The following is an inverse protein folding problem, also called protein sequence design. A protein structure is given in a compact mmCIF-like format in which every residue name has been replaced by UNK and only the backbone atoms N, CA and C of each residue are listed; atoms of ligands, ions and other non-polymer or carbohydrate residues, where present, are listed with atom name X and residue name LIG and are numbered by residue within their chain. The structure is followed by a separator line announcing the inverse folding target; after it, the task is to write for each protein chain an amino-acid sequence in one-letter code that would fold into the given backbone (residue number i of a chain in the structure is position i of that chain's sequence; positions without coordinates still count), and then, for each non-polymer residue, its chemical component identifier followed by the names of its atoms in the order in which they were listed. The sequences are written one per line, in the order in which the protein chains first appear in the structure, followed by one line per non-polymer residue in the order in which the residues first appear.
data_IF_061367699992
#
_entry.id   IF_061367699992
#
_cell.length_a   1.000
_cell.length_b   1.000
_cell.length_c   1.000
_cell.angle_alpha   90.00
_cell.angle_beta   90.00
_cell.angle_gamma   90.00
#
_symmetry.space_group_name_H-M   'P 1'
#
loop_
_entity.id
_entity.type
_entity.pdbx_description
1 polymer ?
#
# COMPACT_ATOMS: atom_id res chain seq x y z
N UNK A 1 -61.51 68.33 -8.67
CA UNK A 1 -60.38 68.02 -8.81
C UNK A 1 -59.92 66.77 -7.81
N UNK A 2 -59.64 66.01 -8.47
CA UNK A 2 -59.41 64.63 -7.38
C UNK A 2 -58.03 64.50 -7.70
N UNK A 3 -57.19 64.43 -6.66
CA UNK A 3 -55.92 64.72 -6.00
C UNK A 3 -55.65 63.11 -6.52
N UNK A 4 -54.51 62.82 -7.18
CA UNK A 4 -54.13 61.21 -6.90
C UNK A 4 -52.38 61.29 -5.73
N UNK A 5 -52.22 60.67 -4.94
CA UNK A 5 -51.46 60.78 -3.85
C UNK A 5 -50.82 59.14 -4.79
N UNK A 6 -48.86 59.44 -5.26
CA UNK A 6 -47.93 58.62 -5.63
C UNK A 6 -47.70 58.01 -4.07
N UNK A 7 -47.39 56.47 -4.02
CA UNK A 7 -46.76 55.60 -3.08
C UNK A 7 -45.35 56.04 -3.13
N UNK A 8 -44.47 56.41 -1.91
CA UNK A 8 -42.54 56.92 -2.03
C UNK A 8 -42.46 55.30 -1.79
N UNK A 9 -41.85 54.74 -2.65
CA UNK A 9 -41.01 53.35 -2.57
C UNK A 9 -39.58 53.51 -1.98
N UNK A 10 -39.36 52.98 -0.74
CA UNK A 10 -38.49 53.19 0.16
C UNK A 10 -37.43 51.77 0.11
N UNK A 11 -36.41 52.46 -0.64
CA UNK A 11 -35.76 51.57 -1.10
C UNK A 11 -34.69 51.01 0.20
N UNK A 12 -35.26 49.85 0.43
CA UNK A 12 -34.14 49.29 1.76
C UNK A 12 -32.57 49.06 1.23
N UNK A 13 -31.77 49.68 1.52
CA UNK A 13 -30.18 49.05 1.39
C UNK A 13 -30.69 47.98 2.19
N UNK A 14 -29.82 46.40 1.53
CA UNK A 14 -29.36 45.32 2.32
C UNK A 14 -28.06 45.50 2.72
N UNK A 15 -27.68 46.00 3.68
CA UNK A 15 -26.03 45.90 4.22
C UNK A 15 -25.51 44.23 3.99
N UNK A 16 -24.97 44.14 2.95
CA UNK A 16 -24.57 42.99 2.53
C UNK A 16 -23.32 43.03 3.73
N UNK A 17 -23.43 42.48 5.07
CA UNK A 17 -22.95 41.75 6.11
C UNK A 17 -21.73 40.25 5.45
N UNK A 18 -20.66 41.21 5.26
CA UNK A 18 -19.40 40.84 4.71
C UNK A 18 -19.59 39.29 5.87
N UNK A 19 -19.47 38.20 5.22
CA UNK A 19 -19.45 36.82 6.16
C UNK A 19 -17.87 37.08 6.74
N UNK A 20 -17.95 36.60 7.67
CA UNK A 20 -16.43 36.56 8.31
C UNK A 20 -15.61 35.51 7.84
N UNK A 21 -14.66 36.17 7.41
CA UNK A 21 -13.29 35.44 7.14
C UNK A 21 -13.04 34.38 7.62
N UNK A 22 -13.77 32.81 7.24
CA UNK A 22 -13.53 31.84 7.93
C UNK A 22 -11.87 31.53 8.56
N UNK A 23 -11.64 31.69 9.59
CA UNK A 23 -10.26 31.15 9.84
C UNK A 23 -9.57 30.03 9.19
N UNK A 24 -9.11 29.89 8.21
CA UNK A 24 -8.74 29.19 7.54
C UNK A 24 -7.64 27.87 8.86
N UNK A 25 -8.80 26.85 9.25
CA UNK A 25 -8.04 26.09 10.00
C UNK A 25 -6.62 25.88 9.86
N UNK A 26 -5.66 26.06 10.75
CA UNK A 26 -4.17 26.47 10.31
C UNK A 26 -3.74 24.99 9.27
N UNK A 27 -3.12 25.40 8.20
CA UNK A 27 -2.74 24.74 6.94
C UNK A 27 -1.37 23.84 7.60
N UNK A 28 -1.13 22.57 7.57
CA UNK A 28 0.50 22.12 8.30
C UNK A 28 1.40 22.40 7.16
N UNK A 29 2.17 22.88 8.42
CA UNK A 29 3.09 23.83 7.61
C UNK A 29 4.62 22.79 7.42
N UNK A 30 4.24 21.61 8.07
CA UNK A 30 5.28 20.60 8.12
C UNK A 30 4.83 19.49 8.00
N UNK A 31 5.07 18.26 6.96
CA UNK A 31 4.44 16.83 6.82
C UNK A 31 4.85 16.04 8.26
N UNK A 32 3.92 15.39 8.52
CA UNK A 32 4.01 15.13 9.96
C UNK A 32 4.98 13.45 9.54
N UNK A 33 5.74 13.40 10.73
CA UNK A 33 7.38 12.39 10.74
C UNK A 33 6.69 10.45 10.34
N UNK A 34 7.20 9.89 9.34
CA UNK A 34 6.91 8.21 9.77
C UNK A 34 6.66 7.76 11.00
N UNK A 35 7.37 8.28 12.11
CA UNK A 35 6.88 7.61 13.31
C UNK A 35 5.62 8.49 14.24
N UNK A 36 5.13 9.61 14.21
CA UNK A 36 3.88 10.54 13.91
C UNK A 36 2.39 9.09 13.48
N UNK A 37 3.05 8.50 11.95
CA UNK A 37 1.92 8.04 10.90
C UNK A 37 1.58 6.85 11.94
N UNK A 38 2.73 6.50 12.37
CA UNK A 38 2.91 4.86 12.84
C UNK A 38 2.13 4.36 14.30
N UNK A 39 2.14 5.82 14.90
CA UNK A 39 0.94 6.09 15.98
C UNK A 39 0.14 5.90 15.55
N UNK A 40 -0.45 7.03 14.67
CA UNK A 40 -1.92 7.17 14.34
C UNK A 40 -2.42 5.84 13.75
N UNK A 41 -1.99 5.44 12.71
CA UNK A 41 -2.50 4.00 12.54
C UNK A 41 -2.52 3.15 13.31
N UNK A 42 -1.30 2.69 14.04
CA UNK A 42 -2.03 1.97 15.08
C UNK A 42 -3.01 2.15 15.91
N UNK A 43 -3.16 3.42 16.52
CA UNK A 43 -4.33 3.90 17.02
C UNK A 43 -5.92 3.72 16.43
N UNK A 44 -5.32 3.90 15.20
CA UNK A 44 -7.00 3.58 14.62
C UNK A 44 -7.00 1.88 14.31
N UNK A 45 -6.35 1.22 13.47
CA UNK A 45 -6.19 -0.05 13.52
C UNK A 45 -5.10 -0.87 13.50
N UNK A 46 -5.55 -2.14 14.45
CA UNK A 46 -4.07 -3.19 14.30
C UNK A 46 -4.11 -3.83 13.08
N UNK A 47 -2.95 -3.98 12.25
CA UNK A 47 -2.23 -4.67 11.20
C UNK A 47 -2.05 -6.14 11.89
N UNK A 48 -2.79 -7.03 11.47
CA UNK A 48 -2.21 -8.54 11.83
C UNK A 48 -0.93 -8.80 11.06
N UNK A 49 -0.74 -9.69 11.23
CA UNK A 49 0.51 -10.74 10.37
C UNK A 49 -0.03 -10.63 9.22
N UNK A 50 0.50 -10.75 8.22
CA UNK A 50 0.32 -11.37 7.12
C UNK A 50 -1.21 -10.75 6.03
N UNK A 51 -1.14 -9.46 6.19
CA UNK A 51 -2.31 -8.79 6.23
C UNK A 51 -2.47 -7.04 5.47
N UNK A 52 -0.69 -6.86 4.84
CA UNK A 52 -0.88 -5.60 4.25
C UNK A 52 -0.36 -5.86 3.14
N UNK A 53 -0.80 -5.30 2.10
CA UNK A 53 -1.16 -5.31 0.76
C UNK A 53 -0.73 -3.75 -0.28
N UNK A 54 0.18 -3.32 -0.93
CA UNK A 54 0.55 -2.53 -1.37
C UNK A 54 0.45 -2.48 -3.16
N UNK A 55 0.29 -1.54 -3.85
CA UNK A 55 -0.20 -0.91 -5.05
C UNK A 55 1.24 -0.44 -5.84
N UNK A 56 1.39 -0.75 -6.92
CA UNK A 56 2.05 0.16 -7.63
C UNK A 56 1.90 0.11 -9.48
N UNK A 57 2.29 0.76 -10.38
CA UNK A 57 2.38 0.51 -11.84
C UNK A 57 1.28 1.42 -12.31
N UNK A 58 0.38 1.89 -11.55
CA UNK A 58 -0.91 2.82 -12.10
C UNK A 58 -2.19 2.13 -12.62
N UNK A 59 -2.09 0.34 -11.79
CA UNK A 59 -3.02 -0.25 -12.68
C UNK A 59 -4.20 -0.51 -11.55
N UNK A 60 -3.99 -0.38 -10.44
CA UNK A 60 -4.96 -0.71 -9.26
C UNK A 60 -6.22 -0.28 -9.02
N UNK A 61 -6.90 0.26 -10.30
CA UNK A 61 -7.89 0.87 -10.45
C UNK A 61 -8.82 -0.17 -10.81
N UNK A 62 -8.54 -1.56 -11.15
CA UNK A 62 -9.10 -2.62 -11.49
C UNK A 62 -9.93 -3.82 -10.32
N UNK A 63 -11.16 -3.89 -10.47
CA UNK A 63 -11.87 -4.90 -9.45
C UNK A 63 -11.10 -5.82 -9.03
N UNK A 64 -10.08 -6.97 -9.32
CA UNK A 64 -9.27 -7.60 -9.36
C UNK A 64 -8.48 -7.03 -7.94
N UNK A 65 -8.33 -5.58 -7.82
CA UNK A 65 -7.59 -5.30 -6.39
C UNK A 65 -8.31 -5.54 -5.17
N UNK A 66 -9.70 -4.99 -5.52
CA UNK A 66 -10.38 -5.07 -4.42
C UNK A 66 -11.13 -6.22 -3.95
N UNK A 67 -11.26 -7.14 -5.21
CA UNK A 67 -11.40 -8.29 -4.87
C UNK A 67 -11.25 -9.20 -3.96
N UNK A 68 -9.77 -8.99 -4.40
CA UNK A 68 -9.08 -10.08 -4.18
C UNK A 68 -8.25 -8.96 -2.60
N UNK A 69 -8.41 -8.33 -2.15
CA UNK A 69 -7.74 -7.52 -0.97
C UNK A 69 -9.09 -8.48 -0.39
N UNK A 70 -10.55 -8.23 -0.49
CA UNK A 70 -11.40 -9.05 0.37
C UNK A 70 -11.10 -10.36 0.87
N UNK A 71 -11.10 -10.90 0.06
CA UNK A 71 -10.92 -12.15 -0.36
C UNK A 71 -9.83 -12.84 0.36
N UNK A 72 -8.65 -12.31 0.66
CA UNK A 72 -7.77 -12.33 1.12
C UNK A 72 -7.16 -11.87 3.11
N UNK A 73 -8.51 -11.07 3.52
CA UNK A 73 -8.65 -10.27 4.51
C UNK A 73 -7.29 -9.14 4.79
N UNK A 74 -6.98 -8.83 3.43
CA UNK A 74 -5.57 -7.67 3.51
C UNK A 74 -6.28 -6.31 3.56
N UNK A 75 -5.54 -5.29 3.70
CA UNK A 75 -5.57 -3.80 4.10
C UNK A 75 -4.39 -3.79 3.78
N UNK A 76 -5.00 -2.04 2.36
CA UNK A 76 -3.91 -1.50 2.15
C UNK A 76 -4.00 0.09 2.52
N UNK A 77 -2.89 0.68 2.15
CA UNK A 77 -2.63 1.73 2.89
C UNK A 77 -4.09 2.86 3.47
N UNK A 78 -4.80 2.69 2.28
CA UNK A 78 -5.71 3.54 1.94
C UNK A 78 -7.28 3.43 3.26
N UNK A 79 -7.06 2.33 3.28
CA UNK A 79 -7.86 1.82 4.94
C UNK A 79 -7.97 1.95 6.45
N UNK A 80 -6.68 3.02 5.99
CA UNK A 80 -6.22 3.54 7.52
C UNK A 80 -5.65 4.68 7.11
N UNK A 81 -6.38 5.36 6.51
CA UNK A 81 -6.41 7.09 6.59
C UNK A 81 -6.15 7.62 7.82
N UNK A 82 -5.17 8.67 8.05
CA UNK A 82 -5.15 9.54 9.49
C UNK A 82 -4.46 10.67 8.66
N UNK A 83 -4.51 11.35 10.06
CA UNK A 83 -3.71 12.86 10.24
C UNK A 83 -4.03 14.00 8.96
N UNK A 84 -5.20 13.49 8.29
CA UNK A 84 -5.95 14.15 7.53
C UNK A 84 -5.22 14.01 5.92
N UNK A 85 -4.54 12.89 5.69
CA UNK A 85 -3.75 12.40 4.60
C UNK A 85 -4.56 12.48 3.24
N UNK A 86 -5.80 12.59 3.08
CA UNK A 86 -6.52 12.22 1.91
C UNK A 86 -7.07 14.07 1.56
N UNK A 87 -6.66 14.74 2.13
CA UNK A 87 -6.99 16.25 2.29
C UNK A 87 -5.34 16.94 1.83
N UNK A 88 -5.22 17.27 0.52
CA UNK A 88 -4.55 17.84 0.17
C UNK A 88 -4.66 19.72 0.83
N UNK A 89 -5.42 20.04 0.72
CA UNK A 89 -6.00 21.27 1.59
C UNK A 89 -5.25 21.56 2.95
N UNK A 90 -5.38 20.49 3.79
CA UNK A 90 -4.57 20.77 4.61
C UNK A 90 -2.94 21.10 5.24
N UNK A 91 -2.52 21.15 3.60
CA UNK A 91 -0.81 20.90 3.93
C UNK A 91 -0.50 22.66 3.29
N UNK A 92 0.41 23.05 3.38
CA UNK A 92 0.98 24.29 3.32
C UNK A 92 0.77 24.37 1.51
N UNK A 93 1.53 23.43 1.01
CA UNK A 93 1.62 23.04 -0.14
C UNK A 93 2.03 21.62 -0.71
N UNK A 94 2.62 21.49 -2.44
CA UNK A 94 2.01 20.28 -2.79
C UNK A 94 3.25 19.39 -2.32
N UNK A 95 4.69 20.12 -1.85
CA UNK A 95 6.28 19.43 -1.47
C UNK A 95 5.87 19.06 0.08
N UNK A 96 4.78 19.82 0.91
CA UNK A 96 4.81 18.94 2.31
C UNK A 96 3.81 18.48 2.62
N UNK A 97 2.69 18.43 1.48
CA UNK A 97 1.40 17.04 1.07
C UNK A 97 2.09 15.91 0.51
N UNK A 98 3.14 15.62 -0.34
CA UNK A 98 3.66 14.80 -1.05
C UNK A 98 4.83 14.16 0.30
N UNK A 99 5.72 15.32 0.58
CA UNK A 99 6.25 14.47 1.57
C UNK A 99 5.43 13.56 3.05
N UNK A 100 4.18 14.28 3.29
CA UNK A 100 3.45 13.71 4.47
C UNK A 100 2.75 12.42 3.69
N UNK A 101 2.05 12.41 2.16
CA UNK A 101 1.75 11.15 1.59
C UNK A 101 3.38 9.57 1.55
N UNK A 102 4.35 10.27 1.13
CA UNK A 102 5.46 9.67 1.84
C UNK A 102 6.25 8.96 2.54
N UNK A 103 5.92 9.43 3.90
CA UNK A 103 6.10 9.40 5.26
C UNK A 103 4.80 8.27 5.81
N UNK A 104 3.96 8.86 5.49
CA UNK A 104 2.53 8.06 5.43
C UNK A 104 2.82 6.60 5.04
N UNK A 105 3.05 6.09 3.90
CA UNK A 105 3.67 5.00 3.09
C UNK A 105 4.48 4.55 3.36
N UNK A 106 4.84 4.74 3.81
CA UNK A 106 6.73 4.66 4.64
C UNK A 106 6.81 3.76 5.89
N UNK A 107 5.51 4.85 6.76
CA UNK A 107 5.20 4.38 8.23
C UNK A 107 3.91 3.36 8.14
N UNK A 108 3.59 3.14 7.29
CA UNK A 108 2.75 1.50 6.90
C UNK A 108 3.47 0.27 6.47
N UNK A 109 4.83 0.54 5.66
CA UNK A 109 5.35 -0.39 5.29
C UNK A 109 5.96 -0.97 6.63
N UNK A 110 6.70 0.10 7.57
CA UNK A 110 7.07 -0.34 9.30
C UNK A 110 6.22 -0.94 9.39
N UNK A 111 4.98 -0.75 9.75
CA UNK A 111 4.01 -1.65 10.84
C UNK A 111 3.52 -2.95 9.56
N UNK A 112 4.49 -3.85 8.75
CA UNK A 112 3.85 -4.56 8.12
C UNK A 112 4.74 -5.68 8.63
N UNK A 113 4.33 -7.14 9.15
CA UNK A 113 4.95 -7.89 9.45
C UNK A 113 4.25 -9.27 9.05
N UNK A 114 5.31 -10.51 8.39
CA UNK A 114 5.24 -11.92 7.76
C UNK A 114 4.89 -11.63 6.36
N UNK A 115 4.40 -11.95 5.66
CA UNK A 115 3.85 -11.96 4.18
C UNK A 115 3.88 -10.13 3.80
N UNK A 116 4.83 -9.71 3.04
CA UNK A 116 3.79 -8.65 2.71
C UNK A 116 3.60 -8.84 1.12
N UNK A 117 2.55 -8.27 0.62
CA UNK A 117 2.14 -8.23 -0.69
C UNK A 117 2.05 -6.99 -1.25
N UNK A 118 2.60 -7.06 -3.22
CA UNK A 118 2.28 -6.33 -3.83
C UNK A 118 1.95 -6.62 -4.76
N UNK A 119 1.11 -6.12 -5.49
CA UNK A 119 0.15 -6.17 -6.69
C UNK A 119 0.87 -5.11 -7.52
N UNK A 120 1.10 -5.43 -8.87
CA UNK A 120 2.12 -4.96 -9.92
C UNK A 120 0.81 -5.12 -11.23
N UNK A 121 1.13 -4.06 -12.21
CA UNK A 121 0.08 -4.24 -13.25
C UNK A 121 -0.06 -5.55 -14.01
N UNK A 122 1.15 -6.36 -13.85
CA UNK A 122 1.18 -7.47 -14.27
C UNK A 122 2.63 -8.19 -13.90
N UNK A 123 2.61 -9.68 -14.03
CA UNK A 123 3.76 -10.66 -13.40
C UNK A 123 4.99 -9.92 -13.80
N UNK A 124 5.12 -9.00 -14.78
CA UNK A 124 6.59 -8.59 -14.71
C UNK A 124 7.63 -8.03 -13.60
N UNK A 125 8.79 -7.89 -13.77
CA UNK A 125 10.11 -7.12 -12.72
C UNK A 125 9.12 -5.98 -12.85
N UNK A 126 8.74 -5.21 -11.57
CA UNK A 126 8.68 -4.10 -10.84
C UNK A 126 9.96 -2.98 -11.37
N UNK A 127 9.20 -1.91 -12.47
CA UNK A 127 10.47 -0.72 -12.97
C UNK A 127 10.97 -0.16 -11.65
N UNK A 128 11.83 -0.39 -10.78
CA UNK A 128 12.84 0.02 -10.17
C UNK A 128 12.62 1.94 -10.14
N UNK A 129 12.97 2.38 -11.95
CA UNK A 129 13.88 3.65 -11.90
C UNK A 129 11.94 4.69 -11.97
N UNK A 130 10.78 4.00 -12.07
CA UNK A 130 9.76 5.01 -11.91
C UNK A 130 9.57 5.94 -10.72
N UNK A 131 10.38 5.95 -9.86
CA UNK A 131 10.17 6.80 -8.82
C UNK A 131 8.96 6.72 -8.38
N UNK A 132 7.84 5.98 -8.30
CA UNK A 132 6.88 5.35 -7.48
C UNK A 132 7.12 5.84 -5.97
N UNK A 133 6.06 6.17 -5.89
CA UNK A 133 6.34 5.83 -3.71
C UNK A 133 6.28 4.42 -3.23
N UNK A 134 5.94 3.66 -4.00
CA UNK A 134 6.67 1.85 -3.56
C UNK A 134 8.16 1.75 -3.54
N UNK A 135 8.62 2.78 -5.20
CA UNK A 135 10.14 2.24 -4.95
C UNK A 135 11.04 3.45 -4.14
N UNK A 136 10.31 4.43 -3.79
CA UNK A 136 11.40 5.68 -2.65
C UNK A 136 10.88 4.84 -1.37
N UNK A 137 9.56 4.68 -1.00
CA UNK A 137 9.50 4.78 0.42
C UNK A 137 8.82 3.00 1.05
N UNK A 138 8.05 2.51 0.20
CA UNK A 138 7.82 1.30 0.95
C UNK A 138 8.51 -0.01 0.49
N UNK A 139 9.14 0.24 -0.87
CA UNK A 139 10.12 -1.28 -0.51
C UNK A 139 11.17 -1.32 0.10
N UNK A 140 11.62 0.09 -0.08
CA UNK A 140 13.11 0.01 1.20
C UNK A 140 12.84 -0.14 2.56
N UNK A 141 11.63 0.40 2.64
CA UNK A 141 11.42 0.32 4.66
C UNK A 141 10.65 -1.30 4.89
N UNK A 142 10.34 -2.16 4.20
CA UNK A 142 9.71 -3.25 4.22
C UNK A 142 10.78 -4.43 4.62
N UNK A 143 12.24 -3.71 2.84
CA UNK A 143 13.19 -5.00 3.21
C UNK A 143 14.03 -4.64 4.98
N UNK A 144 13.61 -3.24 5.09
CA UNK A 144 14.81 -2.70 6.52
C UNK A 144 13.73 -3.21 7.94
N UNK A 145 13.03 -3.61 7.74
CA UNK A 145 12.10 -4.34 8.66
C UNK A 145 12.30 -5.45 8.92
N UNK A 146 12.33 -6.05 10.10
CA UNK A 146 12.57 -7.20 10.40
C UNK A 146 12.28 -8.26 11.13
N UNK A 147 10.68 -7.53 11.16
CA UNK A 147 9.19 -8.39 10.91
C UNK A 147 8.73 -9.15 9.77
N UNK A 148 8.93 -8.29 8.66
CA UNK A 148 8.73 -8.64 7.37
C UNK A 148 9.71 -10.13 7.03
N UNK A 149 9.28 -11.03 6.49
CA UNK A 149 9.94 -12.52 6.10
C UNK A 149 9.38 -12.07 5.02
N UNK A 150 8.86 -12.13 3.99
CA UNK A 150 8.99 -12.42 2.58
C UNK A 150 8.47 -11.07 1.86
N UNK A 151 8.79 -10.90 0.40
CA UNK A 151 7.53 -10.03 -0.22
C UNK A 151 7.17 -10.45 -1.44
N UNK A 152 5.94 -10.57 -1.53
CA UNK A 152 5.14 -11.71 -2.81
C UNK A 152 4.73 -10.74 -4.17
N UNK A 153 4.91 -10.90 -5.09
CA UNK A 153 4.67 -10.16 -6.12
C UNK A 153 3.11 -10.37 -6.57
N UNK A 154 1.82 -10.33 -7.18
CA UNK A 154 0.79 -10.73 -7.86
C UNK A 154 0.94 -10.36 -8.62
N UNK A 155 0.80 -11.28 -9.65
CA UNK A 155 -0.50 -10.34 -11.19
C UNK A 155 -1.28 -10.03 -11.15
N UNK A 156 -1.13 -8.70 -11.59
CA UNK A 156 -2.62 -7.74 -11.55
C UNK A 156 -3.28 -7.92 -13.14
N UNK A 157 -3.13 -8.95 -14.07
CA UNK A 157 -3.62 -9.41 -14.90
C UNK A 157 -4.47 -10.43 -14.67
N UNK A 158 -3.44 -11.58 -13.90
CA UNK A 158 -4.33 -13.14 -13.19
C UNK A 158 -3.97 -13.14 -11.46
N UNK A 159 -4.45 -12.80 -10.79
CA UNK A 159 -4.14 -13.00 -9.31
C UNK A 159 -4.18 -14.59 -8.75
N UNK A 160 -4.27 -15.59 -9.86
CA UNK A 160 -3.50 -16.61 -9.10
C UNK A 160 -2.14 -16.69 -9.41
N UNK A 161 -1.38 -16.26 -10.30
CA UNK A 161 0.11 -16.05 -10.26
C UNK A 161 0.74 -14.58 -9.39
N UNK A 162 1.78 -15.65 -8.69
CA UNK A 162 2.38 -14.83 -7.43
C UNK A 162 3.72 -15.44 -7.81
N UNK A 163 4.63 -14.56 -7.13
CA UNK A 163 6.06 -14.52 -6.92
C UNK A 163 6.84 -13.98 -5.93
N UNK A 164 7.49 -14.57 -5.39
CA UNK A 164 8.21 -13.76 -4.24
C UNK A 164 9.26 -13.14 -5.04
N UNK A 165 9.46 -12.22 -4.51
CA UNK A 165 10.85 -10.73 -4.85
C UNK A 165 11.52 -10.68 -3.79
N UNK A 166 11.18 -11.00 -2.75
CA UNK A 166 12.67 -10.51 -1.35
C UNK A 166 12.38 -11.80 -0.24
N UNK A 167 12.91 -12.35 0.00
CA UNK A 167 14.53 -11.87 0.19
C UNK A 167 15.25 -12.08 -0.68
N UNK A 168 14.80 -13.29 -1.78
CA UNK A 168 15.72 -13.46 -3.35
C UNK A 168 14.61 -13.37 -4.20
N UNK A 169 14.85 -12.72 -5.45
CA UNK A 169 14.51 -12.37 -6.40
C UNK A 169 14.16 -13.61 -7.49
N UNK A 170 13.17 -14.59 -7.56
CA UNK A 170 13.25 -15.94 -8.42
C UNK A 170 12.96 -16.03 -9.86
N UNK A 171 12.77 -14.91 -10.45
CA UNK A 171 12.37 -14.58 -11.39
C UNK A 171 13.50 -14.59 -12.45
N UNK A 172 14.39 -14.39 -12.25
CA UNK A 172 15.78 -15.39 -13.59
C UNK A 172 16.48 -16.99 -13.41
N UNK A 173 15.43 -17.92 -12.55
CA UNK A 173 16.14 -19.17 -12.47
C UNK A 173 15.25 -19.77 -13.31
N UNK A 174 14.93 -19.40 -14.78
CA UNK A 174 13.91 -20.23 -15.25
C UNK A 174 14.44 -21.93 -15.80
N UNK A 175 14.06 -23.04 -15.60
CA UNK A 175 14.04 -24.12 -16.20
C UNK A 175 15.01 -25.16 -15.27
N UNK A 176 15.59 -24.29 -14.37
CA UNK A 176 16.56 -25.64 -13.33
C UNK A 176 16.16 -25.39 -12.30
N UNK A 177 14.87 -24.73 -11.94
CA UNK A 177 14.78 -24.73 -10.50
C UNK A 177 13.35 -25.07 -10.31
N UNK A 178 12.99 -25.39 -9.22
CA UNK A 178 11.41 -25.39 -8.80
C UNK A 178 11.32 -25.48 -7.28
N UNK A 179 9.60 -25.18 -7.05
CA UNK A 179 9.21 -25.06 -5.36
C UNK A 179 9.24 -26.46 -5.34
N UNK A 180 9.67 -27.02 -4.04
CA UNK A 180 9.33 -28.28 -2.94
C UNK A 180 8.43 -27.89 -2.09
N UNK A 181 7.53 -28.74 -1.53
CA UNK A 181 6.40 -28.78 -0.64
C UNK A 181 5.19 -28.34 -1.04
N UNK A 182 4.17 -29.38 0.25
CA UNK A 182 2.69 -29.58 -0.58
C UNK A 182 2.23 -28.48 1.04
N UNK A 183 1.33 -27.39 0.90
CA UNK A 183 0.45 -27.11 1.91
C UNK A 183 -0.57 -28.06 1.83
N UNK A 184 -0.92 -28.04 3.85
CA UNK A 184 -0.44 -27.01 4.53
C UNK A 184 -0.06 -26.94 5.43
N UNK A 185 1.01 -28.38 5.74
CA UNK A 185 2.48 -29.19 6.07
C UNK A 185 3.56 -28.85 5.32
N UNK A 186 4.49 -28.01 5.24
CA UNK A 186 5.66 -27.63 4.22
C UNK A 186 6.71 -28.23 4.90
N UNK A 187 7.20 -29.55 5.15
CA UNK A 187 8.27 -30.22 5.64
C UNK A 187 8.80 -30.18 4.42
N UNK A 188 9.59 -29.23 3.31
CA UNK A 188 9.98 -28.89 2.10
C UNK A 188 11.76 -29.67 2.73
N UNK A 189 11.78 -30.69 1.72
CA UNK A 189 13.80 -30.69 1.46
C UNK A 189 13.92 -30.81 -0.42
N UNK A 190 14.89 -30.43 -0.34
CA UNK A 190 15.89 -30.59 -1.54
C UNK A 190 16.07 -31.25 -2.27
N UNK A 191 15.47 -31.88 -3.36
CA UNK A 191 16.32 -33.27 -3.81
C UNK A 191 17.89 -33.40 -3.77
N UNK A 192 17.88 -34.71 -3.76
CA UNK A 192 19.41 -34.87 -3.92
C UNK A 192 20.02 -34.78 -5.24
N UNK A 193 21.03 -33.48 -5.46
CA UNK A 193 21.14 -32.60 -6.73
C UNK A 193 21.04 -31.82 -6.56
N UNK A 194 20.14 -30.94 -5.88
CA UNK A 194 19.62 -29.51 -5.82
C UNK A 194 19.84 -28.48 -4.74
N UNK A 195 20.37 -27.23 -4.66
CA UNK A 195 20.65 -26.52 -3.62
C UNK A 195 19.55 -25.73 -3.51
N UNK A 196 18.67 -25.30 -1.93
CA UNK A 196 18.31 -24.83 -1.67
C UNK A 196 18.51 -23.02 -2.09
N UNK A 197 17.59 -22.34 -2.97
CA UNK A 197 17.73 -20.85 -3.00
C UNK A 197 16.94 -20.25 -2.05
N UNK A 198 15.53 -20.74 -2.16
CA UNK A 198 14.81 -19.77 -1.50
C UNK A 198 13.80 -20.32 -0.80
N UNK A 199 13.11 -20.10 0.23
CA UNK A 199 12.12 -20.85 1.19
C UNK A 199 10.67 -19.65 1.06
N UNK A 200 9.55 -19.79 1.18
CA UNK A 200 8.41 -18.86 0.98
C UNK A 200 7.31 -20.09 1.79
N UNK A 201 6.42 -19.07 2.19
CA UNK A 201 5.10 -20.00 2.87
C UNK A 201 4.35 -20.41 1.83
N UNK A 202 4.52 -19.25 0.65
CA UNK A 202 3.89 -19.67 -0.83
C UNK A 202 4.14 -20.48 -1.70
N UNK A 203 5.82 -20.18 -2.03
CA UNK A 203 6.23 -20.62 -3.41
C UNK A 203 5.76 -19.72 -4.60
N UNK A 204 5.03 -20.84 -5.24
CA UNK A 204 4.23 -20.47 -6.75
C UNK A 204 3.18 -20.28 -6.89
N UNK A 205 2.35 -20.55 -5.39
CA UNK A 205 0.70 -20.92 -5.45
C UNK A 205 0.04 -19.99 -4.42
N UNK A 206 -1.13 -19.34 -4.37
CA UNK A 206 -1.72 -19.05 -3.55
C UNK A 206 -2.14 -19.80 -2.29
N UNK A 207 -1.49 -21.00 -2.20
CA UNK A 207 -1.96 -21.84 -0.69
C UNK A 207 -0.60 -21.75 0.03
N UNK A 208 -0.84 -21.02 1.70
CA UNK A 208 0.18 -21.32 2.34
C UNK A 208 0.19 -22.23 3.16
N UNK A 209 1.47 -22.45 3.81
CA UNK A 209 1.69 -23.54 4.66
C UNK A 209 1.38 -22.90 5.84
N UNK A 210 0.46 -23.75 6.37
CA UNK A 210 0.56 -23.47 7.56
C UNK A 210 1.49 -23.75 8.92
N UNK A 211 2.64 -24.48 8.51
CA UNK A 211 3.50 -24.89 9.46
C UNK A 211 4.56 -25.04 8.25
N UNK A 212 5.87 -24.94 8.68
CA UNK A 212 7.44 -25.06 7.60
C UNK A 212 6.98 -24.08 6.33
N UNK A 213 8.03 -24.31 5.46
CA UNK A 213 7.60 -23.12 4.44
C UNK A 213 7.89 -24.33 3.17
N UNK A 214 7.64 -23.91 1.89
CA UNK A 214 7.71 -24.13 0.37
C UNK A 214 9.57 -24.18 0.35
N UNK A 215 10.82 -24.79 -0.30
CA UNK A 215 11.70 -25.02 -0.74
C UNK A 215 11.66 -24.44 -2.30
N UNK A 216 12.48 -23.38 -2.67
CA UNK A 216 12.89 -23.16 -3.99
C UNK A 216 14.48 -23.83 -4.04
N UNK A 217 14.01 -24.77 -4.97
CA UNK A 217 15.73 -25.45 -4.88
C UNK A 217 16.01 -25.82 -6.68
N UNK A 218 16.88 -25.61 -7.30
CA UNK A 218 17.61 -25.71 -8.08
C UNK A 218 18.88 -26.82 -8.20
N UNK A 219 19.09 -27.01 -9.37
CA UNK A 219 20.22 -28.16 -9.57
C UNK A 219 21.13 -27.63 -9.42
N UNK A 220 22.01 -28.24 -8.98
CA UNK A 220 23.95 -28.44 -8.74
C UNK A 220 24.16 -27.75 -9.96
N UNK A 221 25.27 -26.87 -10.26
CA UNK A 221 25.97 -27.14 -11.38
C UNK A 221 27.07 -28.02 -11.42
#
# INVERSE_FOLDING_TARGET
MKFFAIPTVLLSAQLALAAPLEQRADKRDDAPSPESFREAISAKKTIGRDQTIFYTGGGCAARSCISYKKDHGLIKIQDVEVLDVNDPSKYEDDDVYQKAVNNWSKAFAQLSSGVAWVMFRDGNKIDESRGSVWNKEEWPALKDNDDVEEIIQIDGTDVSKIQQIWPVEIRKEEGTCAWYGTAPLCNAQCPDGYDKKAESRYGSDTTACTSGKKLYCCKKD
#
